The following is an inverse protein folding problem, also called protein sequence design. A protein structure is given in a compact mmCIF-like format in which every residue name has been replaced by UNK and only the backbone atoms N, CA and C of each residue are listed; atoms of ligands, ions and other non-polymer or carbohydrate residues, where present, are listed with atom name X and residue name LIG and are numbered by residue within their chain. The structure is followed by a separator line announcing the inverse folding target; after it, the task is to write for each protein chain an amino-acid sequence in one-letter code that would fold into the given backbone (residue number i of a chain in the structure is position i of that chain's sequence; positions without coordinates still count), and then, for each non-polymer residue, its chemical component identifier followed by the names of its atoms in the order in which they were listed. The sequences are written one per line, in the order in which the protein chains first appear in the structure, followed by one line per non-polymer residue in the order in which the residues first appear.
data_IF_099374699098
#
_entry.id   IF_099374699098
#
_cell.length_a   1.000
_cell.length_b   1.000
_cell.length_c   1.000
_cell.angle_alpha   90.00
_cell.angle_beta   90.00
_cell.angle_gamma   90.00
#
_symmetry.space_group_name_H-M   'P 1'
#
loop_
_entity.id
_entity.type
_entity.pdbx_description
1 polymer ?
#
# COMPACT_ATOMS: atom_id res chain seq x y z
N UNK A 1 9.29 -0.19 21.11
CA UNK A 1 10.92 -0.73 20.78
C UNK A 1 10.67 -1.44 19.63
N UNK A 2 10.61 -1.54 18.18
CA UNK A 2 10.97 -1.76 17.24
C UNK A 2 12.27 -2.69 16.69
N UNK A 3 12.78 -3.49 16.91
CA UNK A 3 14.12 -4.35 16.67
C UNK A 3 14.12 -4.42 15.45
N UNK A 4 15.58 -3.95 14.47
CA UNK A 4 16.41 -4.96 13.80
C UNK A 4 16.36 -5.45 12.93
N UNK A 5 15.97 -4.27 11.57
CA UNK A 5 15.73 -4.82 10.53
C UNK A 5 16.54 -3.68 9.52
N UNK A 6 17.60 -2.99 9.77
CA UNK A 6 18.10 -2.05 8.82
C UNK A 6 17.65 -0.62 7.97
N UNK A 7 16.55 -0.51 7.95
CA UNK A 7 15.94 0.36 7.33
C UNK A 7 14.85 1.47 8.42
N UNK A 8 14.81 2.30 8.91
CA UNK A 8 14.04 2.75 9.66
C UNK A 8 12.62 3.22 8.88
N UNK A 9 12.01 2.84 8.30
CA UNK A 9 11.05 2.80 7.79
C UNK A 9 9.59 2.56 8.80
N UNK A 10 9.13 4.39 8.64
CA UNK A 10 7.86 4.40 9.33
C UNK A 10 6.98 3.48 9.22
N UNK A 11 6.19 3.16 10.04
CA UNK A 11 4.50 2.16 10.03
C UNK A 11 4.26 3.06 8.64
N UNK A 12 3.79 3.48 8.43
CA UNK A 12 2.66 4.56 7.00
C UNK A 12 3.87 3.41 6.08
N UNK A 13 5.41 4.15 5.63
CA UNK A 13 6.04 3.30 4.66
C UNK A 13 6.12 2.47 4.23
N UNK A 14 6.36 1.34 4.87
CA UNK A 14 6.30 -0.35 5.00
C UNK A 14 4.60 -0.54 4.13
N UNK A 15 3.82 -0.24 4.80
CA UNK A 15 2.37 -0.05 4.72
C UNK A 15 2.26 0.24 2.65
N UNK A 16 2.67 1.73 2.72
CA UNK A 16 2.80 2.09 1.35
C UNK A 16 3.36 1.25 0.20
N UNK A 17 4.76 0.88 1.05
CA UNK A 17 5.10 -0.39 0.29
C UNK A 17 4.80 -1.68 -0.30
N UNK A 18 4.22 -2.23 0.68
CA UNK A 18 3.39 -2.98 1.02
C UNK A 18 2.29 -3.21 0.17
N UNK A 19 1.46 -2.40 0.17
CA UNK A 19 -0.25 -1.92 -0.98
C UNK A 19 0.68 -1.97 -2.49
N UNK A 20 1.69 -1.31 -2.65
CA UNK A 20 2.33 -1.14 -4.18
C UNK A 20 2.56 -2.73 -4.92
N UNK A 21 3.10 -3.45 -3.76
CA UNK A 21 3.66 -4.71 -3.60
C UNK A 21 2.28 -5.63 -3.93
N UNK A 22 1.89 -5.60 -2.99
CA UNK A 22 0.20 -6.54 -3.71
C UNK A 22 -0.41 -5.90 -4.92
N UNK A 23 -0.46 -4.57 -5.66
CA UNK A 23 -0.61 -4.21 -6.49
C UNK A 23 -0.02 -4.75 -7.61
N UNK A 24 1.53 -5.05 -7.43
CA UNK A 24 2.00 -5.64 -8.99
C UNK A 24 1.64 -6.92 -8.80
N UNK A 25 1.93 -7.64 -7.69
CA UNK A 25 1.55 -9.33 -7.90
C UNK A 25 0.65 -9.80 -7.84
N UNK A 26 -0.63 -8.80 -7.78
CA UNK A 26 -2.20 -9.19 -8.01
C UNK A 26 -3.09 -8.01 -8.79
N UNK A 27 -2.46 -8.11 -10.30
CA UNK A 27 -3.21 -6.76 -10.52
C UNK A 27 -4.36 -7.20 -10.85
N UNK A 28 -5.24 -6.27 -11.26
CA UNK A 28 -6.48 -6.22 -11.67
C UNK A 28 -7.12 -7.18 -11.42
N UNK A 29 -7.28 -7.98 -10.20
CA UNK A 29 -7.72 -8.40 -9.19
C UNK A 29 -9.05 -7.88 -8.18
N UNK A 30 -9.98 -7.70 -7.75
CA UNK A 30 -10.94 -7.89 -7.06
C UNK A 30 -10.52 -7.82 -5.78
N UNK A 31 -9.28 -9.44 -5.85
CA UNK A 31 -8.49 -9.16 -4.51
C UNK A 31 -7.68 -8.31 -4.13
N UNK A 32 -6.77 -7.59 -5.13
CA UNK A 32 -6.08 -6.94 -4.37
C UNK A 32 -6.75 -5.82 -3.90
N UNK A 33 -8.51 -5.29 -3.94
CA UNK A 33 -8.77 -4.26 -3.16
C UNK A 33 -9.49 -4.96 -2.40
N UNK A 34 -9.60 -6.09 -1.97
CA UNK A 34 -10.13 -6.44 -0.65
C UNK A 34 -8.85 -6.87 0.14
N UNK A 35 -7.52 -7.12 -0.28
CA UNK A 35 -6.76 -7.16 0.41
C UNK A 35 -6.04 -5.36 1.25
N UNK A 36 -5.97 -5.00 0.53
CA UNK A 36 -5.35 -3.38 0.76
C UNK A 36 -6.78 -2.85 1.27
N UNK A 37 -8.21 -2.95 0.71
CA UNK A 37 -9.23 -2.39 2.09
C UNK A 37 -8.73 -2.85 3.33
N UNK A 38 -8.88 -4.47 3.55
CA UNK A 38 -8.23 -4.98 4.98
C UNK A 38 -7.10 -4.08 5.24
N UNK A 39 -6.02 -3.87 5.09
CA UNK A 39 -5.22 -3.33 5.21
C UNK A 39 -5.18 -2.31 6.29
N UNK A 40 -6.05 -1.41 5.03
CA UNK A 40 -6.19 0.40 5.62
C UNK A 40 -6.83 -0.08 6.71
N UNK A 41 -8.09 -0.78 6.86
CA UNK A 41 -8.63 -0.76 8.19
C UNK A 41 -8.34 -1.70 9.48
N UNK A 42 -7.41 -2.22 9.28
CA UNK A 42 -6.66 -3.15 10.32
C UNK A 42 -5.72 -2.12 10.96
N UNK A 43 -5.57 -1.05 9.40
CA UNK A 43 -4.26 0.20 9.93
C UNK A 43 -4.96 0.92 11.05
N UNK A 44 -5.87 1.39 10.39
CA UNK A 44 -6.79 2.05 11.33
C UNK A 44 -6.81 2.18 12.43
N UNK A 45 -7.72 0.48 12.83
CA UNK A 45 -8.28 0.56 14.08
C UNK A 45 -7.32 -0.03 14.90
N UNK A 46 -5.94 -0.54 14.75
CA UNK A 46 -4.74 -0.43 15.17
C UNK A 46 -3.70 0.27 15.67
N UNK A 47 -3.97 1.26 14.89
CA UNK A 47 -2.93 2.25 14.60
C UNK A 47 -1.59 2.37 14.26
N UNK A 48 -1.40 1.36 13.46
CA UNK A 48 0.08 0.83 12.64
C UNK A 48 0.60 -0.07 13.58
N UNK A 49 0.04 -1.23 13.87
CA UNK A 49 0.52 -2.25 14.37
C UNK A 49 1.55 -2.93 13.47
N UNK A 50 2.66 -4.36 13.65
CA UNK A 50 3.41 -4.08 12.92
C UNK A 50 2.67 -5.02 11.54
N UNK A 51 3.13 -4.81 10.42
CA UNK A 51 3.04 -5.26 9.01
C UNK A 51 2.96 -6.18 8.91
N UNK A 52 3.66 -7.77 9.57
CA UNK A 52 3.08 -8.70 9.23
C UNK A 52 2.51 -9.09 9.68
N UNK A 53 1.65 -8.96 11.12
CA UNK A 53 0.65 -9.22 11.47
C UNK A 53 -0.71 -8.85 10.78
N UNK A 54 -0.82 -7.66 10.73
CA UNK A 54 -1.86 -6.81 9.51
C UNK A 54 -1.59 -7.78 8.14
N UNK A 55 -0.64 -8.03 7.58
CA UNK A 55 -0.74 -8.54 6.27
C UNK A 55 -1.39 -10.19 5.86
N UNK A 56 -0.49 -10.63 7.46
CA UNK A 56 -1.45 -11.90 7.25
C UNK A 56 -2.86 -12.21 8.33
N UNK A 57 -3.67 -11.15 8.73
CA UNK A 57 -4.84 -11.05 9.18
C UNK A 57 -5.37 -10.82 7.44
N UNK A 58 -4.90 -9.84 6.94
CA UNK A 58 -5.66 -9.44 5.98
C UNK A 58 -5.15 -10.33 4.62
N UNK A 59 -4.30 -11.21 4.22
CA UNK A 59 -4.33 -12.68 3.97
C UNK A 59 -5.77 -13.13 3.13
N UNK A 60 -5.95 -13.08 2.27
CA UNK A 60 -7.23 -14.19 1.94
C UNK A 60 -6.61 -15.34 1.12
N UNK A 61 -7.16 -16.29 0.56
CA UNK A 61 -7.11 -17.68 0.03
C UNK A 61 -5.95 -17.42 -1.29
N UNK A 62 -4.84 -17.57 -1.21
CA UNK A 62 -4.06 -17.08 -2.37
C UNK A 62 -3.36 -15.89 -2.32
N UNK A 63 -3.02 -15.23 -1.59
CA UNK A 63 -1.81 -14.36 -1.05
C UNK A 63 -0.43 -14.95 0.01
N UNK A 64 0.68 -14.63 -1.12
CA UNK A 64 1.77 -15.09 -0.18
C UNK A 64 2.11 -13.86 0.15
N UNK A 65 1.83 -13.99 1.16
CA UNK A 65 2.31 -13.20 2.65
C UNK A 65 3.94 -12.82 2.97
N UNK A 66 4.60 -13.74 2.65
CA UNK A 66 6.32 -13.86 2.52
C UNK A 66 6.56 -13.35 1.20
N UNK A 67 6.04 -13.38 -0.33
CA UNK A 67 6.80 -12.56 -1.13
C UNK A 67 5.98 -11.07 -1.16
N UNK A 68 5.03 -10.79 -0.56
CA UNK A 68 4.63 -9.39 -0.46
C UNK A 68 5.42 -8.68 0.71
N UNK A 69 5.85 -8.97 2.21
CA UNK A 69 6.79 -9.02 2.67
C UNK A 69 8.35 -8.76 2.79
N UNK A 70 8.59 -9.29 2.00
CA UNK A 70 9.80 -9.83 0.90
C UNK A 70 10.42 -8.45 -0.06
N UNK A 71 9.04 -8.32 -0.70
CA UNK A 71 9.03 -6.74 -1.53
C UNK A 71 9.02 -5.61 -1.01
N UNK A 72 8.43 -5.91 -0.35
CA UNK A 72 7.75 -4.14 0.94
C UNK A 72 9.46 -3.57 1.76
N UNK A 73 9.62 -4.98 2.28
CA UNK A 73 11.34 -4.46 2.59
C UNK A 73 12.29 -4.72 1.71
N UNK A 74 12.27 -4.78 0.78
CA UNK A 74 13.16 -4.91 -0.22
C UNK A 74 13.59 -3.45 -1.21
N UNK A 75 14.14 -3.91 -2.36
CA UNK A 75 14.80 -2.85 -3.34
C UNK A 75 13.74 -2.71 -4.40
N UNK A 76 12.86 -3.69 -4.36
CA UNK A 76 12.19 -4.07 -5.57
C UNK A 76 10.56 -3.16 -5.01
N UNK A 77 9.85 -3.14 -3.97
CA UNK A 77 8.94 -2.39 -3.21
C UNK A 77 9.61 -0.93 -3.19
N UNK A 78 10.58 -0.15 -2.64
CA UNK A 78 11.49 0.59 -2.91
C UNK A 78 11.29 1.56 -4.56
N UNK A 79 11.82 0.35 -5.59
CA UNK A 79 11.49 0.50 -6.96
C UNK A 79 10.24 1.22 -7.79
N UNK A 80 9.85 0.11 -7.00
CA UNK A 80 7.61 0.34 -7.43
C UNK A 80 7.56 1.79 -6.92
N UNK A 81 7.29 1.85 -5.95
CA UNK A 81 7.41 3.26 -4.81
C UNK A 81 7.64 3.97 -5.83
N UNK A 82 8.95 4.09 -6.40
CA UNK A 82 9.53 5.00 -7.16
C UNK A 82 8.89 5.37 -8.26
N UNK A 83 8.47 4.01 -8.95
CA UNK A 83 7.05 4.21 -10.03
C UNK A 83 6.05 5.02 -10.04
N UNK A 84 5.46 4.63 -8.70
CA UNK A 84 4.36 5.92 -8.43
C UNK A 84 4.46 6.67 -7.91
N UNK A 85 5.88 7.36 -7.26
CA UNK A 85 6.09 8.80 -7.32
C UNK A 85 6.09 9.40 -8.93
N UNK A 86 6.63 9.16 -9.57
CA UNK A 86 7.22 9.38 -10.94
C UNK A 86 5.32 9.43 -11.92
N UNK A 87 4.40 8.71 -11.51
CA UNK A 87 3.50 8.77 -12.28
C UNK A 87 2.47 9.54 -11.28
N UNK A 88 2.90 10.33 -10.36
CA UNK A 88 1.79 10.85 -9.19
C UNK A 88 2.25 12.51 -9.44
N UNK A 89 1.00 12.70 -10.23
CA UNK A 89 0.86 14.75 -10.72
C UNK A 89 0.54 15.17 -9.18
N UNK A 90 1.16 16.32 -9.73
CA UNK A 90 0.96 17.47 -8.40
C UNK A 90 -0.72 17.79 -7.92
N UNK A 91 -0.41 17.24 -6.96
CA UNK A 91 -2.25 17.54 -6.00
C UNK A 91 -2.00 17.96 -4.27
N UNK A 92 -3.01 18.85 -4.47
CA UNK A 92 -2.94 19.70 -3.18
C UNK A 92 -3.28 18.98 -1.69
N UNK A 93 -4.04 17.67 -2.25
CA UNK A 93 -4.41 17.22 -0.98
C UNK A 93 -4.33 15.30 -0.93
N UNK A 94 -4.83 14.47 0.10
CA UNK A 94 -5.20 12.76 -0.41
C UNK A 94 -6.25 12.78 0.44
N UNK A 95 -7.22 12.03 -0.05
CA UNK A 95 -6.93 11.23 -1.17
C UNK A 95 -7.38 12.45 -2.55
N UNK A 96 -6.98 11.69 -3.60
CA UNK A 96 -6.68 12.88 -4.76
C UNK A 96 -7.44 12.20 -6.29
N UNK A 97 -8.83 11.68 -6.15
CA UNK A 97 -9.32 11.11 -7.12
C UNK A 97 -9.70 11.59 -8.24
N UNK A 98 -9.05 10.89 -9.63
CA UNK A 98 -9.79 12.15 -11.04
C UNK A 98 -10.77 10.84 -11.69
N UNK A 99 -11.68 12.06 -11.96
CA UNK A 99 -12.73 11.70 -12.91
C UNK A 99 -12.52 12.21 -14.20
N UNK A 100 -12.09 10.94 -15.36
CA UNK A 100 -11.81 10.98 -16.44
C UNK A 100 -10.28 12.30 -16.33
N UNK A 101 -9.61 11.85 -15.82
CA UNK A 101 -8.54 12.91 -15.81
C UNK A 101 -8.36 14.08 -15.11
N UNK A 102 -9.39 14.47 -14.58
CA UNK A 102 -10.14 15.87 -14.01
C UNK A 102 -9.70 15.64 -12.66
N UNK A 103 -9.39 16.53 -11.61
CA UNK A 103 -9.80 16.36 -10.24
C UNK A 103 -11.37 16.05 -9.81
N UNK A 104 -11.82 15.67 -9.00
CA UNK A 104 -13.16 15.35 -8.88
C UNK A 104 -13.94 16.65 -7.90
N UNK A 105 -13.32 17.00 -7.21
CA UNK A 105 -13.23 18.91 -7.01
C UNK A 105 -13.64 19.65 -7.86
N UNK A 106 -13.13 19.94 -9.21
CA UNK A 106 -13.59 20.51 -10.14
C UNK A 106 -14.62 20.01 -11.06
N UNK A 107 -14.91 19.34 -10.86
CA UNK A 107 -16.33 18.48 -11.16
C UNK A 107 -17.40 18.94 -10.47
N UNK A 108 -18.16 20.21 -10.42
CA UNK A 108 -19.31 20.91 -9.46
C UNK A 108 -20.45 19.56 -10.38
N UNK A 109 -20.86 19.27 -10.13
CA UNK A 109 -22.38 18.54 -10.35
C UNK A 109 -23.35 19.65 -9.84
#
# INVERSE_FOLDING_TARGET
MFQDYGFHLSVETIIILGRVCIIHYYPETTKQLEIIGCVEKDFYDTHGENWAATLKRCASTGVDVEKVSTCAMGSEGSRLQHQVALSTGPHDYVPWPLLDGVSSISVVI
#
